data_IF_948058257424
#
_entry.id   IF_948058257424
#
_cell.length_a   1.000
_cell.length_b   1.000
_cell.length_c   1.000
_cell.angle_alpha   90.00
_cell.angle_beta   90.00
_cell.angle_gamma   90.00
#
_symmetry.space_group_name_H-M   'P 1'
#
loop_
_entity.id
_entity.type
_entity.pdbx_description
1 polymer ?
#
# COMPACT_ATOMS: atom_id res chain seq x y z
N UNK A 1 18.14 11.70 -9.11
CA UNK A 1 17.36 10.98 -10.25
C UNK A 1 17.79 10.16 -10.85
N UNK A 2 19.01 10.16 -10.97
CA UNK A 2 19.73 8.82 -11.78
C UNK A 2 20.15 8.01 -10.84
N UNK A 3 19.74 7.09 -9.94
CA UNK A 3 20.26 6.32 -9.36
C UNK A 3 20.59 4.58 -10.20
N UNK A 4 20.04 5.13 -11.42
CA UNK A 4 19.96 4.26 -12.57
C UNK A 4 21.42 3.84 -13.25
N UNK A 5 22.17 4.36 -12.68
CA UNK A 5 23.73 3.58 -13.60
C UNK A 5 24.46 4.87 -12.79
N UNK A 6 25.54 4.14 -11.98
CA UNK A 6 27.16 4.88 -12.27
C UNK A 6 26.94 5.98 -10.83
N UNK A 7 26.69 5.68 -9.76
CA UNK A 7 26.97 6.33 -8.14
C UNK A 7 27.90 6.16 -7.89
N UNK A 8 29.06 5.51 -7.89
CA UNK A 8 30.52 4.81 -7.28
C UNK A 8 30.09 5.12 -5.84
N UNK A 9 29.02 5.52 -5.20
CA UNK A 9 28.52 5.52 -3.76
C UNK A 9 29.67 4.64 -2.79
N UNK A 10 29.80 3.52 -3.03
CA UNK A 10 31.00 2.82 -2.30
C UNK A 10 32.24 2.93 -2.59
N UNK A 11 32.46 3.15 -4.06
CA UNK A 11 33.93 3.58 -4.56
C UNK A 11 34.29 4.08 -3.23
N UNK A 12 35.41 3.77 -2.59
CA UNK A 12 36.09 3.99 -1.93
C UNK A 12 35.72 3.55 -0.06
N UNK A 13 34.40 2.81 -0.13
CA UNK A 13 34.37 1.79 1.38
C UNK A 13 35.21 1.01 1.30
N UNK A 14 36.00 0.71 0.67
CA UNK A 14 36.56 -0.62 0.29
C UNK A 14 38.05 -0.09 1.04
N UNK A 15 38.22 1.20 1.64
CA UNK A 15 39.14 1.40 2.66
C UNK A 15 38.71 1.24 3.71
N UNK A 16 37.41 1.70 4.17
CA UNK A 16 36.78 1.48 5.29
C UNK A 16 36.95 -0.57 5.93
N UNK A 17 36.56 -0.86 5.19
CA UNK A 17 36.68 -2.72 5.07
C UNK A 17 37.93 -3.22 5.43
N UNK A 18 39.30 -2.70 4.61
CA UNK A 18 40.39 -3.07 4.98
C UNK A 18 41.05 -2.49 6.46
N UNK A 19 40.18 -2.14 7.05
CA UNK A 19 41.10 -1.47 8.02
C UNK A 19 40.39 -2.70 9.27
N UNK A 20 41.22 -3.38 9.16
CA UNK A 20 41.12 -4.48 10.95
C UNK A 20 39.96 -5.17 11.45
N UNK A 21 38.89 -5.04 10.47
CA UNK A 21 37.27 -6.20 11.26
C UNK A 21 37.18 -7.07 10.42
N UNK A 22 37.86 -7.39 9.44
CA UNK A 22 37.20 -8.47 8.27
C UNK A 22 37.01 -10.22 8.97
N UNK A 23 37.51 -10.30 9.81
CA UNK A 23 37.82 -11.66 10.67
C UNK A 23 36.67 -11.74 11.54
N UNK A 24 35.91 -11.02 11.92
CA UNK A 24 34.54 -10.81 12.71
C UNK A 24 33.26 -11.78 11.99
N UNK A 25 33.01 -11.82 10.45
CA UNK A 25 32.29 -11.88 9.74
C UNK A 25 31.92 -12.97 8.87
N UNK A 26 33.22 -14.15 9.29
CA UNK A 26 33.24 -15.23 8.81
C UNK A 26 33.22 -15.85 7.29
N UNK A 27 33.60 -14.60 6.73
CA UNK A 27 33.26 -14.78 5.10
C UNK A 27 34.66 -15.82 4.68
N UNK A 28 35.29 -17.15 3.95
CA UNK A 28 35.79 -17.76 3.60
C UNK A 28 36.63 -17.11 2.75
N UNK A 29 38.65 -16.14 2.81
CA UNK A 29 39.10 -15.98 1.88
C UNK A 29 39.90 -17.20 0.97
N UNK A 30 38.64 -17.36 0.02
CA UNK A 30 39.68 -18.37 -0.79
C UNK A 30 40.07 -16.80 -2.10
N UNK A 31 41.47 -17.16 -1.89
CA UNK A 31 42.32 -16.53 -2.95
C UNK A 31 42.25 -16.63 -4.24
N UNK A 32 42.13 -15.72 -5.18
CA UNK A 32 42.88 -16.11 -6.92
C UNK A 32 41.61 -16.52 -7.97
N UNK A 33 40.69 -15.89 -7.82
CA UNK A 33 39.55 -15.39 -9.42
C UNK A 33 38.41 -15.17 -8.99
N UNK A 34 38.54 -14.04 -9.10
CA UNK A 34 37.24 -13.05 -8.44
C UNK A 34 37.11 -11.52 -8.76
N UNK A 35 37.67 -10.83 -9.72
CA UNK A 35 37.60 -9.39 -9.91
C UNK A 35 36.09 -9.30 -10.41
N UNK A 36 35.51 -10.16 -11.26
CA UNK A 36 34.24 -10.02 -12.21
C UNK A 36 32.90 -10.35 -11.16
N UNK A 37 32.74 -11.37 -10.72
CA UNK A 37 31.78 -11.37 -9.59
C UNK A 37 31.47 -10.18 -8.79
N UNK A 38 32.13 -9.54 -8.47
CA UNK A 38 32.29 -8.87 -7.20
C UNK A 38 31.60 -7.10 -7.68
N UNK A 39 31.59 -6.92 -9.32
CA UNK A 39 31.48 -5.59 -10.11
C UNK A 39 30.03 -5.74 -10.36
N UNK A 40 29.30 -7.17 -10.47
CA UNK A 40 27.22 -6.79 -10.69
C UNK A 40 26.92 -6.79 -9.14
N UNK A 41 27.53 -7.00 -8.26
CA UNK A 41 26.99 -6.70 -6.95
C UNK A 41 27.15 -5.12 -6.37
N UNK A 42 27.93 -4.48 -7.19
CA UNK A 42 28.41 -3.38 -6.94
C UNK A 42 27.20 -2.21 -8.27
N UNK A 43 26.33 -2.15 -8.69
CA UNK A 43 25.67 -2.06 -9.75
C UNK A 43 24.19 -1.84 -9.53
N UNK A 44 23.66 -2.00 -7.61
CA UNK A 44 22.92 -1.99 -7.29
C UNK A 44 22.57 -0.12 -7.39
N UNK A 45 21.31 -0.09 -7.72
CA UNK A 45 20.21 1.49 -7.49
C UNK A 45 20.21 2.03 -6.32
N UNK A 46 20.79 3.36 -6.00
CA UNK A 46 20.81 3.68 -4.46
C UNK A 46 19.76 3.43 -3.55
N UNK A 47 18.27 3.96 -4.47
CA UNK A 47 17.03 3.85 -3.49
C UNK A 47 16.95 2.22 -3.09
N UNK A 48 17.10 1.24 -4.20
CA UNK A 48 17.12 0.05 -3.95
C UNK A 48 17.92 -0.46 -2.68
N UNK A 49 19.02 0.06 -2.52
CA UNK A 49 20.06 -0.37 -1.78
C UNK A 49 19.29 0.49 -0.24
N UNK A 50 19.18 1.41 0.09
CA UNK A 50 18.22 2.15 1.13
C UNK A 50 17.29 1.47 1.66
N UNK A 51 16.36 0.50 0.03
CA UNK A 51 15.14 0.23 0.96
C UNK A 51 15.37 -1.22 1.52
N UNK A 52 16.76 -1.85 1.32
CA UNK A 52 17.12 -2.89 1.51
C UNK A 52 17.91 -2.96 3.19
N UNK A 53 18.39 -1.83 3.51
CA UNK A 53 19.49 -1.13 4.85
C UNK A 53 18.80 -0.36 6.02
N UNK A 54 17.75 0.67 5.16
CA UNK A 54 17.24 1.60 5.88
C UNK A 54 15.84 0.61 7.36
N UNK A 55 15.23 -0.38 6.54
CA UNK A 55 14.47 -1.18 7.31
C UNK A 55 15.46 -2.29 8.83
N UNK A 56 16.34 -2.26 8.34
CA UNK A 56 17.58 -2.73 9.53
C UNK A 56 17.89 -1.66 10.54
N UNK A 57 17.83 -0.67 10.77
CA UNK A 57 18.32 0.79 11.03
C UNK A 57 17.13 2.05 11.82
N UNK A 58 16.09 1.20 12.04
CA UNK A 58 15.05 2.03 12.39
C UNK A 58 14.78 2.86 13.35
N UNK A 59 16.22 2.59 14.25
CA UNK A 59 16.40 3.01 15.72
C UNK A 59 17.04 4.89 15.55
N UNK A 60 17.35 4.65 14.05
CA UNK A 60 18.06 6.62 13.40
C UNK A 60 16.92 7.40 13.06
N UNK A 61 16.51 8.31 14.19
CA UNK A 61 15.48 9.30 13.83
C UNK A 61 15.25 10.29 13.05
N UNK A 62 16.82 10.62 12.01
CA UNK A 62 17.36 11.34 11.55
C UNK A 62 16.61 11.28 9.75
N UNK A 63 17.24 9.81 10.11
CA UNK A 63 16.49 9.30 8.44
C UNK A 63 15.07 9.44 7.83
N UNK A 64 14.29 9.63 8.98
CA UNK A 64 12.78 9.63 8.46
C UNK A 64 12.45 11.21 8.20
N UNK A 65 13.31 12.39 8.54
CA UNK A 65 13.29 13.72 8.31
C UNK A 65 13.85 13.91 6.53
N UNK A 66 15.18 12.83 6.96
CA UNK A 66 16.10 12.96 5.48
C UNK A 66 14.95 12.70 4.50
N UNK A 67 14.55 11.47 4.62
CA UNK A 67 13.72 11.16 3.64
C UNK A 67 12.90 11.63 2.70
N UNK A 68 11.85 12.46 4.24
CA UNK A 68 10.96 13.56 3.77
C UNK A 68 11.14 14.36 3.40
N UNK A 69 12.65 15.13 3.22
CA UNK A 69 12.93 16.13 2.70
C UNK A 69 13.42 15.81 1.22
N UNK A 70 13.81 14.39 0.90
CA UNK A 70 14.13 13.92 -0.46
C UNK A 70 13.15 14.03 -1.28
N UNK A 71 11.90 13.41 -0.05
CA UNK A 71 10.96 13.21 -0.99
C UNK A 71 10.17 14.65 -2.05
N UNK A 72 10.62 15.68 -0.86
CA UNK A 72 9.90 16.96 -1.31
C UNK A 72 11.39 17.59 -2.41
N UNK A 73 12.21 16.99 -2.30
CA UNK A 73 13.04 17.67 -3.29
C UNK A 73 13.97 18.49 -2.69
N UNK A 74 13.78 18.63 -1.15
CA UNK A 74 14.49 20.21 -0.72
C UNK A 74 15.97 20.31 -0.37
N UNK A 75 16.87 20.57 0.32
CA UNK A 75 18.11 20.65 0.51
C UNK A 75 18.01 21.07 1.92
N UNK A 76 18.88 19.71 2.19
CA UNK A 76 18.92 19.56 4.33
C UNK A 76 20.17 20.41 4.94
N UNK A 77 19.96 21.67 5.30
CA UNK A 77 21.54 22.20 6.21
C UNK A 77 21.43 21.79 7.60
N UNK A 78 20.50 21.57 8.44
CA UNK A 78 20.43 21.07 9.66
C UNK A 78 19.39 20.17 10.32
N UNK A 79 19.46 19.18 10.61
CA UNK A 79 19.08 18.07 11.06
C UNK A 79 18.31 18.32 12.42
N UNK A 80 17.14 18.07 12.47
CA UNK A 80 16.05 17.96 13.69
C UNK A 80 17.03 17.17 14.92
N UNK A 81 16.95 17.74 16.22
CA UNK A 81 17.32 16.77 17.21
C UNK A 81 15.99 16.16 17.77
N UNK A 82 15.03 16.15 17.49
CA UNK A 82 13.92 16.05 17.66
C UNK A 82 13.51 14.24 17.33
N UNK A 83 13.49 13.20 18.44
CA UNK A 83 12.74 11.83 17.72
C UNK A 83 11.58 12.13 17.38
N UNK A 84 10.80 12.72 17.60
CA UNK A 84 9.46 12.95 16.94
C UNK A 84 8.91 13.23 15.90
N UNK A 85 8.48 12.26 15.00
CA UNK A 85 7.92 12.22 13.67
C UNK A 85 6.45 12.43 13.66
N UNK A 86 6.10 13.70 13.60
CA UNK A 86 4.44 14.64 13.42
C UNK A 86 4.73 15.02 12.18
N UNK A 87 3.39 15.83 11.89
CA UNK A 87 3.11 16.27 10.86
C UNK A 87 3.71 18.07 11.19
N UNK A 88 3.65 18.22 12.51
CA UNK A 88 3.95 19.79 12.73
C UNK A 88 5.53 19.64 12.39
N UNK A 89 5.84 18.48 13.28
CA UNK A 89 7.57 18.58 12.91
C UNK A 89 8.10 18.78 11.50
N UNK A 90 7.19 17.42 11.14
CA UNK A 90 7.70 17.65 9.47
C UNK A 90 8.13 19.28 8.86
N UNK A 91 6.58 19.46 8.65
CA UNK A 91 6.10 20.95 8.63
C UNK A 91 7.48 22.12 8.78
N UNK A 92 7.31 21.88 10.25
CA UNK A 92 8.70 23.06 10.70
C UNK A 92 9.83 22.48 10.02
N UNK A 93 10.26 21.42 9.84
CA UNK A 93 11.68 21.00 9.26
C UNK A 93 11.82 21.54 8.19
N UNK A 94 10.65 21.26 7.21
CA UNK A 94 10.89 21.59 5.63
C UNK A 94 10.90 23.04 5.15
N UNK A 95 9.82 23.47 5.89
CA UNK A 95 9.50 25.48 5.59
C UNK A 95 9.97 25.98 6.51
N UNK A 96 10.52 25.46 7.67
CA UNK A 96 10.68 26.53 8.63
C UNK A 96 9.75 27.20 9.27
N UNK A 97 9.75 27.67 10.81
CA UNK A 97 8.96 28.17 11.55
C UNK A 97 8.04 29.16 10.91
N UNK A 98 8.86 30.22 9.88
CA UNK A 98 8.55 31.57 9.46
C UNK A 98 7.13 31.52 8.34
N UNK A 99 6.67 30.16 7.63
CA UNK A 99 5.92 30.48 6.92
C UNK A 99 4.71 30.52 7.11
N UNK A 100 4.22 31.51 8.45
CA UNK A 100 3.22 32.34 8.08
C UNK A 100 2.38 33.22 7.10
N UNK A 101 3.13 33.29 6.43
CA UNK A 101 3.04 34.72 5.46
C UNK A 101 3.26 34.58 4.03
N UNK A 102 3.94 33.01 3.64
CA UNK A 102 4.29 32.89 1.97
C UNK A 102 2.74 31.80 1.39
N UNK A 103 2.34 31.77 0.52
CA UNK A 103 1.76 30.71 -0.31
C UNK A 103 2.74 29.47 -0.47
N UNK A 104 2.61 28.30 -0.06
CA UNK A 104 3.47 27.21 -0.21
C UNK A 104 4.03 27.20 -2.14
N UNK A 105 2.62 27.44 -2.96
CA UNK A 105 2.87 27.82 -4.46
C UNK A 105 3.83 28.57 -5.02
N UNK A 106 4.50 29.16 -4.08
CA UNK A 106 5.90 30.06 -4.17
C UNK A 106 7.41 29.35 -4.48
N UNK A 107 7.42 28.50 -3.71
CA UNK A 107 8.17 27.45 -3.79
C UNK A 107 8.24 26.32 -4.65
N UNK A 108 6.91 26.04 -5.28
CA UNK A 108 6.45 24.38 -5.38
C UNK A 108 7.27 24.17 -7.39
N UNK A 109 7.33 25.18 -8.11
CA UNK A 109 7.97 25.23 -9.25
C UNK A 109 9.34 24.65 -9.66
N UNK A 110 10.03 24.48 -8.66
CA UNK A 110 11.42 23.99 -8.57
C UNK A 110 11.68 22.45 -7.86
N UNK A 111 10.54 22.34 -7.87
CA UNK A 111 10.37 20.65 -6.76
C UNK A 111 10.31 19.39 -7.77
N UNK A 112 11.27 18.94 -7.66
CA UNK A 112 11.27 17.47 -8.45
C UNK A 112 11.52 16.04 -7.23
N UNK A 113 9.48 16.14 -7.52
CA UNK A 113 9.41 14.85 -6.45
C UNK A 113 10.27 13.43 -6.31
N UNK A 114 10.16 12.86 -5.96
CA UNK A 114 10.93 11.58 -5.67
C UNK A 114 9.37 10.66 -5.02
N UNK A 115 9.64 9.54 -6.21
CA UNK A 115 8.87 8.40 -5.41
C UNK A 115 9.54 7.21 -4.95
N UNK A 116 10.82 7.11 -5.50
CA UNK A 116 11.39 6.10 -5.02
C UNK A 116 11.40 6.41 -3.24
N UNK A 117 11.51 7.58 -2.71
CA UNK A 117 12.03 8.37 -1.23
C UNK A 117 10.64 7.85 -0.56
N UNK A 118 9.01 7.83 -0.99
CA UNK A 118 8.31 7.08 -0.64
C UNK A 118 8.16 5.60 -0.51
N UNK A 119 8.75 5.18 -1.30
CA UNK A 119 9.14 3.85 -1.23
C UNK A 119 9.50 3.22 0.11
N UNK A 120 11.08 3.56 0.09
CA UNK A 120 11.93 3.85 0.91
C UNK A 120 11.01 3.97 2.39
N UNK A 121 10.47 5.18 2.68
CA UNK A 121 9.96 5.24 3.75
C UNK A 121 8.70 4.24 4.33
N UNK A 122 7.79 3.90 3.21
CA UNK A 122 7.29 2.91 3.30
C UNK A 122 7.39 1.52 4.07
N UNK A 123 8.28 0.93 3.29
CA UNK A 123 9.33 0.16 3.44
C UNK A 123 10.02 0.20 4.90
N UNK A 124 10.34 1.05 5.53
CA UNK A 124 10.89 1.17 7.02
C UNK A 124 9.33 1.25 7.60
N UNK A 125 8.24 1.77 7.55
CA UNK A 125 6.63 1.47 8.04
C UNK A 125 6.64 -0.12 8.10
N UNK A 126 6.67 -0.77 6.72
CA UNK A 126 6.69 -1.85 6.99
C UNK A 126 6.89 -2.53 7.75
N UNK A 127 8.23 -2.42 8.24
CA UNK A 127 9.51 -3.03 8.94
C UNK A 127 8.81 -2.81 10.19
N UNK A 128 8.37 -1.55 10.63
CA UNK A 128 8.22 -1.23 11.60
C UNK A 128 6.91 -1.82 12.95
N UNK A 129 5.57 -2.15 11.53
CA UNK A 129 4.39 -2.47 11.59
C UNK A 129 4.68 -4.32 11.93
N UNK A 130 5.63 -5.11 11.52
CA UNK A 130 5.74 -6.14 11.74
C UNK A 130 6.71 -6.81 12.66
N UNK A 131 7.42 -5.87 13.30
CA UNK A 131 8.36 -5.86 14.39
C UNK A 131 7.46 -6.73 15.43
N UNK A 132 8.48 -6.98 16.29
CA UNK A 132 8.35 -7.11 17.98
C UNK A 132 7.94 -6.20 18.56
N UNK A 133 6.86 -5.73 18.98
CA UNK A 133 6.32 -4.33 19.42
C UNK A 133 6.81 -4.24 20.72
N UNK A 134 7.53 -5.02 21.55
CA UNK A 134 8.28 -5.27 22.66
C UNK A 134 9.72 -4.87 22.68
N UNK A 135 10.21 -5.34 21.56
CA UNK A 135 11.63 -4.88 21.43
C UNK A 135 11.70 -3.45 20.89
N UNK A 136 10.40 -2.91 20.00
CA UNK A 136 10.80 -1.52 19.64
C UNK A 136 10.49 -0.23 20.85
N UNK A 137 12.01 0.42 21.05
CA UNK A 137 11.96 1.40 21.73
C UNK A 137 10.14 2.81 22.12
N UNK A 138 9.91 3.20 22.68
CA UNK A 138 8.27 3.74 22.73
C UNK A 138 7.88 4.64 21.77
N UNK A 139 9.44 5.59 21.87
CA UNK A 139 9.24 6.59 20.36
C UNK A 139 8.55 6.24 18.58
N UNK A 140 8.88 4.79 18.91
CA UNK A 140 9.35 4.23 17.54
C UNK A 140 7.20 3.17 17.55
N UNK A 141 6.58 2.86 18.78
CA UNK A 141 5.62 1.93 18.21
C UNK A 141 4.57 2.89 17.40
N UNK A 142 4.60 4.21 17.88
CA UNK A 142 3.38 5.02 16.93
C UNK A 142 4.46 5.38 15.72
N UNK A 143 5.20 5.25 15.57
CA UNK A 143 6.07 5.84 14.16
C UNK A 143 5.12 5.61 12.90
N UNK A 144 5.37 4.12 12.72
CA UNK A 144 4.61 3.88 11.75
C UNK A 144 3.15 4.48 11.46
N UNK A 145 2.59 4.61 12.29
CA UNK A 145 0.93 5.54 12.10
C UNK A 145 1.34 6.48 11.59
N UNK A 146 2.26 7.76 12.71
CA UNK A 146 2.98 9.18 12.03
C UNK A 146 3.36 9.11 10.61
N UNK A 147 4.14 8.30 9.98
CA UNK A 147 4.47 8.11 8.77
C UNK A 147 3.18 8.17 7.92
N UNK A 148 2.19 7.12 8.21
CA UNK A 148 1.14 7.20 6.86
C UNK A 148 0.66 8.17 7.27
N UNK A 149 -0.02 9.18 8.72
CA UNK A 149 -0.51 10.61 8.36
C UNK A 149 0.11 11.45 8.06
N UNK A 150 1.56 11.46 8.08
CA UNK A 150 2.17 12.59 7.01
C UNK A 150 2.04 12.24 5.87
N UNK A 151 2.30 10.89 5.07
CA UNK A 151 2.02 11.12 3.90
C UNK A 151 0.65 11.25 3.12
N UNK A 152 -0.25 10.78 3.80
CA UNK A 152 -1.71 10.92 3.56
C UNK A 152 -2.39 12.84 3.63
N UNK A 153 -1.55 13.34 4.79
CA UNK A 153 -1.53 14.69 5.06
C UNK A 153 -0.70 15.27 3.47
N UNK A 154 0.22 14.65 3.46
CA UNK A 154 0.87 15.35 1.80
C UNK A 154 0.22 15.09 0.84
N UNK A 155 -0.58 14.38 0.39
CA UNK A 155 -1.32 13.63 -0.60
C UNK A 155 -3.03 14.79 -0.69
N UNK A 156 -3.28 15.42 0.59
CA UNK A 156 -4.25 16.02 0.66
C UNK A 156 -3.65 17.66 0.62
N UNK A 157 -2.89 18.14 1.33
CA UNK A 157 -2.35 19.53 1.23
C UNK A 157 -1.51 19.79 -0.24
N UNK A 158 -1.18 18.81 -0.99
CA UNK A 158 -0.64 18.76 -2.03
C UNK A 158 -0.78 18.19 -3.63
N UNK A 159 -1.33 19.00 -4.38
CA UNK A 159 -2.00 18.52 -5.31
C UNK A 159 -1.05 17.78 -6.15
N UNK A 160 0.05 18.07 -6.21
CA UNK A 160 1.27 17.71 -6.97
C UNK A 160 1.50 16.85 -6.53
N UNK A 161 1.62 15.90 -5.35
CA UNK A 161 2.14 14.92 -4.85
C UNK A 161 1.15 13.52 -5.41
N UNK A 162 -0.13 14.30 -5.63
CA UNK A 162 -1.12 12.93 -5.80
C UNK A 162 -0.98 11.99 -7.04
N UNK A 163 -0.38 12.45 -8.02
CA UNK A 163 0.17 11.29 -9.19
C UNK A 163 0.86 10.65 -8.39
N UNK A 164 1.89 10.94 -8.00
CA UNK A 164 3.01 9.87 -6.95
C UNK A 164 2.18 8.67 -6.33
N UNK A 165 1.29 9.46 -5.93
CA UNK A 165 0.30 8.14 -5.07
C UNK A 165 -0.64 7.38 -5.95
N UNK A 166 -0.89 7.69 -6.89
CA UNK A 166 -1.22 7.42 -7.73
C UNK A 166 -0.47 6.37 -8.34
N UNK A 167 0.67 6.20 -8.25
CA UNK A 167 1.68 4.92 -9.19
C UNK A 167 1.76 4.00 -8.65
N UNK A 168 2.13 3.20 -9.89
CA UNK A 168 2.01 1.73 -9.27
C UNK A 168 3.41 1.41 -8.51
N UNK A 169 4.20 1.95 -8.08
CA UNK A 169 5.13 1.62 -7.19
C UNK A 169 4.77 2.01 -5.70
N UNK A 170 4.22 3.30 -5.59
CA UNK A 170 4.11 3.41 -4.17
C UNK A 170 2.86 3.05 -3.63
N UNK A 171 1.40 2.53 -4.57
CA UNK A 171 0.49 2.24 -4.14
C UNK A 171 0.96 0.39 -4.22
N UNK A 172 2.18 -0.31 -4.73
CA UNK A 172 2.37 -1.28 -4.29
C UNK A 172 3.48 -1.49 -2.90
N UNK A 173 4.39 -0.61 -2.75
CA UNK A 173 4.61 -0.37 -1.08
C UNK A 173 3.74 0.11 -0.11
N UNK A 174 2.83 0.79 -0.83
CA UNK A 174 1.85 1.24 0.80
C UNK A 174 0.73 -0.35 0.75
N UNK A 175 0.30 -0.63 0.15
CA UNK A 175 -0.42 -2.02 -0.09
C UNK A 175 0.65 -3.29 0.73
N UNK A 176 1.85 -3.56 0.51
CA UNK A 176 2.96 -4.07 1.09
C UNK A 176 3.14 -4.27 2.29
N UNK A 177 3.07 -2.95 3.05
CA UNK A 177 2.78 -2.33 4.26
C UNK A 177 1.80 -3.31 5.38
N UNK A 178 0.68 -3.83 4.58
CA UNK A 178 -0.48 -4.88 5.23
C UNK A 178 0.54 -6.48 5.05
N UNK A 179 0.96 -6.34 4.50
CA UNK A 179 1.83 -7.66 4.48
C UNK A 179 2.66 -8.65 4.82
N UNK A 180 2.43 -9.38 5.56
CA UNK A 180 3.63 -10.14 6.63
C UNK A 180 5.00 -9.74 5.34
N UNK A 181 6.48 -9.74 5.98
CA UNK A 181 7.74 -10.00 5.62
C UNK A 181 7.49 -11.51 5.35
N UNK A 182 8.55 -11.88 4.49
CA UNK A 182 8.63 -13.28 3.83
C UNK A 182 9.46 -13.62 5.32
N UNK A 183 8.52 -14.89 5.84
CA UNK A 183 9.71 -15.78 6.90
C UNK A 183 10.83 -15.95 6.04
N UNK A 184 12.27 -15.44 6.28
CA UNK A 184 13.40 -16.20 5.84
C UNK A 184 13.66 -17.35 6.50
N UNK A 185 13.46 -18.41 6.64
CA UNK A 185 13.78 -19.76 7.08
C UNK A 185 15.20 -19.64 7.24
N UNK A 186 15.90 -18.84 7.79
CA UNK A 186 17.31 -18.89 8.65
C UNK A 186 17.33 -19.73 9.93
N UNK A 187 16.82 -20.91 9.55
CA UNK A 187 17.35 -22.10 10.31
C UNK A 187 16.91 -23.10 9.37
N UNK A 188 16.89 -23.26 8.06
CA UNK A 188 17.04 -24.51 7.67
C UNK A 188 18.13 -25.40 8.33
N UNK A 189 17.78 -26.12 9.48
CA UNK A 189 18.99 -27.49 9.72
C UNK A 189 19.61 -27.96 8.84
N UNK A 190 20.69 -27.74 9.24
CA UNK A 190 22.07 -28.61 8.33
C UNK A 190 21.78 -30.35 8.40
N UNK A 191 21.15 -30.65 7.52
CA UNK A 191 21.12 -32.10 6.55
C UNK A 191 22.69 -32.68 6.71
N UNK A 192 23.11 -33.01 7.64
CA UNK A 192 24.22 -33.10 7.74
C UNK A 192 24.26 -34.60 9.42
N UNK A 193 23.92 -35.64 8.85
CA UNK A 193 23.85 -36.68 9.56
C UNK A 193 25.52 -36.80 10.05
N UNK A 194 25.87 -36.82 11.02
CA UNK A 194 26.83 -37.17 11.78
C UNK A 194 26.60 -37.22 13.39
N UNK A 195 26.27 -38.07 14.60
CA UNK A 195 26.06 -37.95 15.87
C UNK A 195 27.47 -37.54 16.48
N UNK A 196 26.87 -36.68 17.66
CA UNK A 196 27.71 -36.97 18.86
C UNK A 196 26.76 -36.48 19.89
N UNK A 197 26.64 -36.64 21.32
CA UNK A 197 26.12 -36.31 22.08
C UNK A 197 27.16 -35.39 23.52
N UNK A 198 26.23 -34.50 24.36
CA UNK A 198 26.61 -34.07 25.30
C UNK A 198 26.78 -32.03 25.43
N UNK A 199 26.63 -31.32 25.87
CA UNK A 199 25.54 -31.32 27.62
C UNK A 199 24.80 -29.54 27.38
N UNK A 200 24.03 -29.72 27.90
CA UNK A 200 23.26 -28.53 28.41
C UNK A 200 23.99 -27.29 28.88
N UNK A 201 22.93 -26.65 27.97
CA UNK A 201 22.50 -24.90 27.70
C UNK A 201 21.50 -24.40 27.56
N UNK A 202 20.08 -24.55 28.64
CA UNK A 202 19.48 -23.42 29.09
C UNK A 202 18.80 -22.96 27.88
N UNK A 203 17.09 -23.95 28.04
CA UNK A 203 15.96 -23.50 27.91
C UNK A 203 16.10 -21.78 26.85
N UNK A 204 15.84 -21.94 25.59
CA UNK A 204 15.17 -20.74 25.03
C UNK A 204 14.08 -21.59 24.15
N UNK A 205 12.64 -21.84 25.10
CA UNK A 205 11.92 -21.56 24.46
C UNK A 205 11.05 -21.48 23.39
N UNK A 206 11.41 -21.70 22.16
CA UNK A 206 10.79 -20.59 21.24
C UNK A 206 9.18 -20.90 21.07
N UNK A 207 8.52 -21.01 21.78
CA UNK A 207 7.01 -20.85 21.18
C UNK A 207 6.71 -21.06 20.23
N UNK A 208 6.12 -22.05 19.26
CA UNK A 208 5.93 -21.73 18.37
C UNK A 208 4.67 -20.97 17.97
N UNK A 209 4.75 -20.02 17.17
CA UNK A 209 4.05 -19.13 17.06
C UNK A 209 2.67 -19.76 16.11
N UNK A 210 1.19 -19.99 16.63
CA UNK A 210 0.36 -20.51 16.71
C UNK A 210 0.04 -20.61 14.99
N UNK A 211 -0.22 -21.80 14.42
CA UNK A 211 -0.67 -22.04 13.42
C UNK A 211 -1.35 -21.06 12.33
N UNK A 212 -1.93 -20.64 12.88
CA UNK A 212 -3.99 -19.58 13.20
C UNK A 212 -3.71 -17.99 12.19
N UNK A 213 -2.35 -17.89 12.73
CA UNK A 213 -1.45 -16.27 12.42
C UNK A 213 -0.89 -16.36 11.07
N UNK A 214 -0.29 -17.28 10.78
CA UNK A 214 0.41 -17.51 9.42
C UNK A 214 -0.18 -16.96 7.86
N UNK A 215 -1.72 -16.62 7.71
CA UNK A 215 -2.48 -16.40 6.62
C UNK A 215 -3.08 -14.96 6.60
N UNK A 216 -3.06 -14.26 7.45
CA UNK A 216 -3.92 -13.14 8.02
C UNK A 216 -2.56 -11.80 7.76
N UNK A 217 -3.80 -10.64 7.01
CA UNK A 217 -2.84 -9.24 7.25
C UNK A 217 -2.35 -8.85 8.26
N UNK A 218 -1.60 -7.58 8.38
CA UNK A 218 -1.50 -7.46 9.86
C UNK A 218 -2.54 -7.19 11.10
N UNK A 219 -2.72 -7.09 11.85
CA UNK A 219 -3.42 -6.86 13.25
C UNK A 219 -3.28 -5.63 13.29
N UNK A 220 -2.54 -4.50 13.12
CA UNK A 220 -1.63 -3.83 13.64
C UNK A 220 -2.42 -2.38 13.41
N UNK A 221 -2.92 -1.53 14.03
CA UNK A 221 -3.33 0.10 14.62
C UNK A 221 -3.53 0.85 12.62
N UNK A 222 -2.74 0.33 12.06
CA UNK A 222 -2.10 1.32 10.93
C UNK A 222 -3.14 1.03 9.53
N UNK A 223 -3.26 -0.51 10.32
CA UNK A 223 -4.45 -1.38 8.79
C UNK A 223 -4.74 -0.20 8.23
N UNK A 224 -6.41 0.40 9.25
CA UNK A 224 -7.25 1.13 8.82
C UNK A 224 -6.89 2.19 8.19
N UNK A 225 -6.04 2.94 9.21
CA UNK A 225 -5.43 4.13 8.21
C UNK A 225 -4.86 3.75 6.46
N UNK A 226 -3.86 2.86 6.55
CA UNK A 226 -3.26 2.97 5.00
C UNK A 226 -4.63 2.29 3.94
N UNK A 227 -6.01 1.32 4.13
CA UNK A 227 -6.96 0.93 3.72
C UNK A 227 -8.13 2.37 3.57
N UNK A 228 -8.12 3.22 4.61
CA UNK A 228 -8.43 4.38 4.00
C UNK A 228 -7.80 5.35 3.30
N UNK A 229 -6.56 5.14 3.12
CA UNK A 229 -5.66 6.33 2.36
C UNK A 229 -5.47 5.48 0.97
N UNK A 230 -5.54 4.30 0.78
CA UNK A 230 -6.13 3.47 -0.26
C UNK A 230 -7.48 3.77 -0.81
N UNK A 231 -8.38 4.17 -0.31
CA UNK A 231 -9.71 4.22 -0.75
C UNK A 231 -9.77 5.58 -1.14
N UNK A 232 -8.99 7.02 -0.35
CA UNK A 232 -9.25 7.82 -0.59
C UNK A 232 -8.43 8.53 -2.06
N UNK A 233 -7.53 7.87 -2.25
CA UNK A 233 -6.90 7.92 -3.65
C UNK A 233 -7.34 7.18 -4.90
N UNK A 234 -8.47 6.14 -4.58
CA UNK A 234 -9.26 5.40 -5.58
C UNK A 234 -10.27 6.38 -5.79
N UNK A 235 -10.71 6.85 -4.72
CA UNK A 235 -12.10 7.60 -4.85
C UNK A 235 -11.93 9.05 -5.50
N UNK A 236 -10.99 9.46 -5.40
CA UNK A 236 -10.33 10.60 -5.73
C UNK A 236 -10.05 10.60 -7.48
N UNK A 237 -9.02 9.68 -7.64
CA UNK A 237 -9.03 9.26 -9.08
C UNK A 237 -10.26 8.84 -9.82
N UNK A 238 -11.65 8.48 -9.64
CA UNK A 238 -12.69 8.44 -10.18
C UNK A 238 -12.90 9.61 -11.21
N UNK A 239 -12.36 11.03 -10.54
CA UNK A 239 -12.77 11.91 -11.45
C UNK A 239 -12.07 12.36 -12.45
N UNK A 240 -10.87 11.81 -12.51
CA UNK A 240 -9.94 11.59 -14.08
C UNK A 240 -10.56 10.80 -14.85
N UNK A 241 -9.88 11.31 -15.78
CA UNK A 241 -9.80 10.42 -17.34
C UNK A 241 -9.17 9.49 -17.45
N UNK A 242 -9.71 7.91 -17.67
CA UNK A 242 -9.21 6.94 -18.29
C UNK A 242 -8.70 6.70 -19.59
N UNK A 243 -7.37 6.97 -19.48
CA UNK A 243 -6.75 7.06 -21.27
C UNK A 243 -6.25 5.25 -21.33
N UNK A 244 -6.35 4.86 -22.64
CA UNK A 244 -5.57 3.44 -22.86
C UNK A 244 -4.07 3.57 -22.77
N UNK A 245 -3.59 4.57 -22.01
CA UNK A 245 -1.99 4.97 -21.93
C UNK A 245 -1.30 4.92 -20.57
N UNK A 246 -2.42 4.36 -19.82
CA UNK A 246 -2.16 4.03 -18.22
C UNK A 246 -3.33 3.30 -17.24
N UNK A 247 -3.21 2.42 -16.65
CA UNK A 247 -4.33 1.52 -16.18
C UNK A 247 -4.96 2.50 -15.06
N UNK A 248 -6.23 2.39 -15.05
CA UNK A 248 -6.99 2.63 -13.98
C UNK A 248 -6.43 2.31 -12.73
N UNK A 249 -6.29 3.75 -11.78
CA UNK A 249 -5.85 3.46 -10.30
C UNK A 249 -6.09 2.34 -9.55
N UNK A 250 -7.60 1.76 -9.73
CA UNK A 250 -8.54 0.57 -8.90
C UNK A 250 -7.39 -0.52 -9.43
N UNK A 251 -7.30 -0.82 -10.85
CA UNK A 251 -6.46 -2.16 -11.27
C UNK A 251 -4.54 -1.96 -10.54
N UNK A 252 -4.35 -0.55 -10.49
CA UNK A 252 -3.24 -0.84 -9.98
C UNK A 252 -3.07 -1.31 -8.25
N UNK A 253 -3.99 -0.93 -7.99
CA UNK A 253 -4.21 -1.21 -6.29
C UNK A 253 -4.89 -2.49 -6.39
N UNK A 254 -5.65 -3.26 -7.20
CA UNK A 254 -5.79 -5.14 -6.63
C UNK A 254 -4.74 -6.08 -7.27
N UNK A 255 -4.22 -5.05 -8.15
CA UNK A 255 -2.71 -5.64 -8.30
C UNK A 255 -1.90 -5.36 -7.39
N UNK A 256 -1.73 -4.79 -6.84
CA UNK A 256 -1.00 -4.28 -5.41
C UNK A 256 -0.61 -4.93 -4.58
N UNK A 257 0.23 -6.43 -4.64
CA UNK A 257 0.54 -7.21 -3.30
C UNK A 257 1.89 -7.93 -3.91
N UNK A 258 2.59 -8.07 -2.61
CA UNK A 258 4.42 -8.46 -3.01
C UNK A 258 3.97 -10.03 -3.69
N UNK A 259 5.22 -10.30 -3.93
CA UNK A 259 5.36 -11.40 -4.93
C UNK A 259 4.95 -12.61 -3.91
N UNK A 260 5.79 -12.26 -3.11
CA UNK A 260 5.37 -13.51 -1.54
C UNK A 260 4.19 -14.18 -1.03
N UNK A 261 3.15 -13.04 -1.81
CA UNK A 261 2.17 -13.02 -0.86
C UNK A 261 1.10 -14.22 -1.54
N UNK A 262 0.13 -15.24 -0.18
CA UNK A 262 -0.14 -15.99 -0.44
C UNK A 262 -1.78 -15.58 -1.03
N UNK A 263 -2.92 -16.22 -1.97
CA UNK A 263 -3.78 -16.46 -2.41
C UNK A 263 -4.86 -15.93 -1.11
N UNK A 264 -4.52 -16.44 -0.10
CA UNK A 264 -5.69 -15.94 1.05
C UNK A 264 -5.00 -14.78 1.36
N UNK A 265 -3.95 -14.04 1.47
CA UNK A 265 -3.72 -12.89 1.92
C UNK A 265 -4.25 -11.53 0.92
N UNK A 266 -4.08 -11.97 -0.80
CA UNK A 266 -4.41 -11.37 -1.60
C UNK A 266 -5.72 -10.91 -1.85
N UNK A 267 -6.61 -12.48 -1.54
CA UNK A 267 -8.40 -12.30 -0.98
C UNK A 267 -8.77 -11.33 -0.43
N UNK A 268 -7.86 -11.06 0.92
CA UNK A 268 -7.86 -10.77 2.19
C UNK A 268 -8.31 -8.97 2.03
N UNK A 269 -6.94 -8.95 1.51
CA UNK A 269 -6.72 -7.57 0.85
C UNK A 269 -7.41 -6.77 0.08
N UNK A 270 -7.70 -7.53 -1.12
CA UNK A 270 -8.59 -7.25 -2.35
C UNK A 270 -10.28 -7.09 -1.39
N UNK A 271 -10.60 -8.30 -1.09
CA UNK A 271 -11.84 -7.81 0.17
C UNK A 271 -12.12 -6.55 0.58
N UNK A 272 -11.17 -6.44 1.28
CA UNK A 272 -11.41 -5.16 2.44
C UNK A 272 -11.27 -3.92 1.98
N UNK A 273 -10.33 -3.38 0.86
CA UNK A 273 -10.50 -2.78 -0.38
C UNK A 273 -11.69 -2.26 -0.77
N UNK A 274 -12.05 -3.89 -1.63
CA UNK A 274 -13.63 -3.21 -2.18
C UNK A 274 -14.71 -3.15 -1.39
N UNK A 275 -14.20 -4.02 -0.36
CA UNK A 275 -15.50 -3.58 1.08
C UNK A 275 -15.61 -2.27 0.77
N UNK A 276 -14.99 -1.67 1.50
CA UNK A 276 -14.35 0.05 2.28
C UNK A 276 -14.79 0.59 0.93
N UNK A 277 -14.41 0.78 0.02
CA UNK A 277 -14.99 1.43 -1.58
C UNK A 277 -16.45 1.17 -1.66
N UNK A 278 -16.85 0.02 -2.29
CA UNK A 278 -18.54 0.11 -1.93
C UNK A 278 -19.41 0.72 -0.83
N UNK A 279 -18.81 0.81 0.29
CA UNK A 279 -19.44 1.25 1.53
C UNK A 279 -19.95 2.80 1.30
N UNK A 280 -18.37 3.42 0.70
CA UNK A 280 -18.05 5.04 0.43
C UNK A 280 -19.03 5.35 -0.76
N UNK A 281 -19.23 4.68 -1.69
CA UNK A 281 -19.81 4.77 -3.40
C UNK A 281 -21.23 5.12 -2.40
N UNK A 282 -21.69 4.39 -1.40
CA UNK A 282 -22.89 4.35 -1.27
C UNK A 282 -23.15 5.81 -0.33
N UNK A 283 -22.74 5.66 0.45
CA UNK A 283 -22.28 6.74 1.29
C UNK A 283 -21.61 8.29 1.08
N UNK A 284 -21.00 8.79 -0.05
CA UNK A 284 -21.59 9.34 -0.66
C UNK A 284 -21.97 10.06 -1.28
N UNK A 285 -23.35 8.83 -1.73
CA UNK A 285 -24.14 9.44 -2.44
C UNK A 285 -23.62 9.75 -4.13
N UNK A 286 -22.18 8.63 -4.43
CA UNK A 286 -21.33 9.33 -5.51
C UNK A 286 -22.06 9.50 -7.03
N UNK A 287 -22.90 8.88 -7.40
CA UNK A 287 -24.36 9.02 -8.67
C UNK A 287 -25.40 9.94 -8.40
N UNK A 288 -25.44 10.81 -7.13
CA UNK A 288 -26.90 11.33 -7.02
C UNK A 288 -26.58 13.00 -8.02
N UNK A 289 -25.36 12.84 -8.32
CA UNK A 289 -24.95 14.33 -8.94
C UNK A 289 -24.79 15.55 -8.49
N UNK A 290 -25.84 17.40 -8.17
CA UNK A 290 -25.75 18.33 -7.46
C UNK A 290 -25.29 17.82 -6.13
N UNK A 291 -25.96 16.62 -5.22
CA UNK A 291 -26.13 16.58 -3.93
C UNK A 291 -25.32 15.60 -3.58
N UNK A 292 -24.27 15.23 -4.61
CA UNK A 292 -23.31 14.08 -4.12
C UNK A 292 -22.14 14.88 -3.71
N UNK A 293 -21.41 14.44 -2.83
CA UNK A 293 -20.12 15.02 -2.31
C UNK A 293 -18.87 14.26 -3.40
N UNK A 294 -18.67 14.74 -4.40
CA UNK A 294 -17.77 14.92 -5.61
C UNK A 294 -16.58 14.99 -4.86
N UNK A 295 -15.53 14.07 -4.73
CA UNK A 295 -14.41 15.20 -4.65
C UNK A 295 -13.81 15.48 -6.13
N UNK A 296 -13.58 16.17 -6.67
CA UNK A 296 -13.18 17.13 -7.47
C UNK A 296 -11.80 17.11 -7.22
N UNK A 297 -10.78 16.65 -7.63
CA UNK A 297 -9.51 16.66 -7.73
C UNK A 297 -8.95 17.92 -7.96
N UNK A 298 -7.99 18.88 -7.23
CA UNK A 298 -7.61 19.47 -8.27
C UNK A 298 -6.14 19.81 -9.25
N UNK A 299 -6.82 18.47 -10.13
CA UNK A 299 -5.77 18.09 -11.14
C UNK A 299 -6.55 18.52 -12.21
N UNK A 300 -5.44 18.79 -13.38
CA UNK A 300 -5.92 19.53 -14.82
C UNK A 300 -6.72 18.36 -15.41
N UNK A 301 -6.95 17.01 -15.69
CA UNK A 301 -7.80 16.55 -15.99
C UNK A 301 -8.80 15.78 -15.11
N UNK A 302 -9.24 16.37 -14.19
CA UNK A 302 -10.09 15.91 -12.98
C UNK A 302 -11.35 16.52 -13.52
N UNK A 303 -12.46 15.78 -13.77
CA UNK A 303 -13.77 16.10 -13.99
C UNK A 303 -14.82 15.28 -13.61
N UNK A 304 -16.01 15.63 -13.22
CA UNK A 304 -17.53 15.26 -12.83
C UNK A 304 -18.22 14.04 -13.62
N UNK A 305 -17.63 14.71 -15.08
CA UNK A 305 -18.12 13.36 -16.20
C UNK A 305 -17.57 12.36 -16.30
N UNK A 306 -16.10 12.26 -15.22
CA UNK A 306 -15.73 11.06 -15.33
C UNK A 306 -15.76 9.94 -14.36
N UNK A 307 -16.71 10.28 -13.20
CA UNK A 307 -16.97 9.63 -12.22
C UNK A 307 -17.76 8.75 -12.24
N UNK A 308 -18.82 8.87 -12.98
CA UNK A 308 -19.71 7.89 -13.52
C UNK A 308 -19.42 6.41 -14.36
N UNK A 309 -18.51 6.87 -15.59
CA UNK A 309 -17.99 5.79 -16.16
C UNK A 309 -17.00 5.23 -15.29
N UNK A 310 -16.16 5.70 -13.81
CA UNK A 310 -15.01 4.85 -13.54
C UNK A 310 -15.54 4.33 -12.49
N UNK A 311 -16.81 4.94 -11.78
CA UNK A 311 -17.93 4.03 -10.70
C UNK A 311 -18.25 2.69 -11.49
N UNK A 312 -18.47 2.40 -12.85
CA UNK A 312 -19.36 1.54 -13.45
C UNK A 312 -18.30 0.55 -13.83
N UNK A 313 -17.15 1.08 -13.81
CA UNK A 313 -15.57 0.27 -14.16
C UNK A 313 -15.48 -0.57 -12.77
N UNK A 314 -15.45 0.64 -12.15
CA UNK A 314 -14.95 -0.05 -10.87
C UNK A 314 -16.33 -1.79 -10.10
N UNK A 315 -17.50 -1.02 -10.21
CA UNK A 315 -18.31 -1.93 -9.90
C UNK A 315 -18.39 -3.29 -10.81
N UNK A 316 -18.10 -3.36 -12.67
CA UNK A 316 -17.31 -4.36 -13.17
C UNK A 316 -16.59 -4.64 -12.20
N UNK A 317 -15.64 -4.39 -12.09
CA UNK A 317 -14.47 -5.36 -11.29
C UNK A 317 -14.76 -5.51 -9.76
N UNK A 318 -15.49 -5.77 -9.14
CA UNK A 318 -16.39 -5.85 -7.99
C UNK A 318 -16.72 -7.61 -8.42
N UNK A 319 -17.55 -7.24 -9.34
CA UNK A 319 -18.54 -8.32 -9.85
C UNK A 319 -17.28 -9.60 -10.56
N UNK A 320 -16.39 -9.18 -11.28
CA UNK A 320 -15.49 -9.63 -11.65
C UNK A 320 -14.48 -11.04 -10.47
N UNK A 321 -14.50 -10.06 -9.43
CA UNK A 321 -13.71 -10.69 -8.21
C UNK A 321 -14.87 -11.51 -7.42
N UNK A 322 -15.79 -11.68 -7.50
CA UNK A 322 -16.92 -12.20 -7.08
C UNK A 322 -16.70 -13.50 -7.97
N UNK A 323 -16.63 -13.26 -9.34
CA UNK A 323 -16.93 -14.58 -10.37
C UNK A 323 -15.47 -15.24 -10.09
N UNK A 324 -14.31 -14.62 -10.13
CA UNK A 324 -13.13 -15.19 -9.27
C UNK A 324 -13.00 -16.00 -7.76
N UNK A 325 -13.83 -15.75 -7.25
CA UNK A 325 -13.48 -16.39 -5.95
C UNK A 325 -12.74 -15.41 -4.92
N UNK A 326 -12.38 -14.45 -5.70
CA UNK A 326 -10.92 -13.23 -4.72
C UNK A 326 -12.16 -12.53 -3.93
N UNK A 327 -13.19 -12.36 -4.05
CA UNK A 327 -14.06 -11.55 -2.70
C UNK A 327 -14.37 -12.34 -1.71
N UNK A 328 -14.26 -12.14 -0.71
CA UNK A 328 -14.82 -13.18 0.80
C UNK A 328 -16.37 -12.78 1.19
N UNK A 329 -16.70 -11.28 0.92
CA UNK A 329 -18.10 -10.88 1.11
C UNK A 329 -18.97 -12.01 0.61
N UNK A 330 -19.83 -11.97 1.70
CA UNK A 330 -21.67 -12.05 1.05
C UNK A 330 -21.69 -11.87 -0.59
N UNK A 331 -22.32 -12.53 -1.66
CA UNK A 331 -22.56 -11.99 -2.56
C UNK A 331 -24.09 -11.29 -2.33
N UNK A 332 -24.96 -11.34 -1.97
CA UNK A 332 -26.57 -10.49 -1.84
C UNK A 332 -25.90 -9.32 -1.34
N UNK A 333 -24.75 -8.83 -0.92
CA UNK A 333 -24.16 -7.88 -0.36
C UNK A 333 -23.96 -6.76 -1.63
N UNK A 334 -22.98 -7.85 -1.90
CA UNK A 334 -22.02 -6.95 -3.80
C UNK A 334 -24.05 -6.80 -4.28
N UNK A 335 -24.85 -7.95 -4.41
CA UNK A 335 -26.36 -7.32 -5.47
C UNK A 335 -27.16 -6.27 -4.85
N UNK A 336 -27.09 -6.18 -3.39
CA UNK A 336 -27.98 -5.35 -2.93
C UNK A 336 -26.91 -3.86 -3.13
N UNK A 337 -25.35 -4.01 -3.09
CA UNK A 337 -24.90 -2.66 -3.42
C UNK A 337 -25.12 -2.15 -4.70
N UNK A 338 -25.04 -3.64 -5.86
CA UNK A 338 -26.10 -2.49 -6.77
C UNK A 338 -27.17 -2.19 -7.64
N UNK A 339 -27.61 -2.89 -6.77
CA UNK A 339 -29.10 -1.94 -7.01
C UNK A 339 -29.26 -1.24 -6.27
N UNK A 340 -29.04 -0.68 -4.76
CA UNK A 340 -28.79 0.44 -4.62
C UNK A 340 -27.97 1.96 -5.37
N UNK A 341 -26.86 1.67 -5.87
CA UNK A 341 -26.36 2.27 -6.73
C UNK A 341 -26.71 2.47 -8.50
N UNK A 342 -27.82 1.25 -8.57
CA UNK A 342 -28.69 1.93 -9.74
C UNK A 342 -30.13 2.95 -9.30
N UNK A 343 -30.57 3.08 -8.39
CA UNK A 343 -31.41 3.84 -7.46
C UNK A 343 -30.76 4.88 -7.70
N UNK A 344 -29.47 5.41 -7.11
CA UNK A 344 -28.33 6.55 -7.10
C UNK A 344 -28.06 7.05 -8.59
N UNK A 345 -28.42 6.42 -9.34
CA UNK A 345 -27.77 6.65 -10.76
C UNK A 345 -29.17 7.01 -11.23
N UNK A 346 -30.42 6.48 -11.26
CA UNK A 346 -31.17 6.82 -11.55
C UNK A 346 -31.66 7.94 -11.06
N UNK A 347 -31.68 8.79 -10.21
CA UNK A 347 -31.86 10.56 -9.75
C UNK A 347 -30.76 11.23 -10.25
N UNK A 348 -30.02 10.91 -10.38
CA UNK A 348 -29.26 12.28 -11.54
C UNK A 348 -29.47 12.65 -12.78
N UNK A 349 -29.58 13.94 -12.88
CA UNK A 349 -30.19 14.38 -14.02
C UNK A 349 -29.69 14.56 -15.19
N UNK A 350 -28.70 13.64 -15.22
CA UNK A 350 -27.83 13.35 -16.86
C UNK A 350 -28.17 12.18 -17.49
N UNK A 351 -28.62 12.12 -18.87
CA UNK A 351 -28.19 10.68 -19.54
C UNK A 351 -26.91 9.86 -19.90
N UNK A 352 -26.89 9.42 -18.65
CA UNK A 352 -25.86 8.25 -18.92
C UNK A 352 -26.93 6.93 -19.45
N UNK A 353 -25.76 6.03 -20.01
CA UNK A 353 -26.17 4.88 -20.17
C UNK A 353 -26.02 3.56 -18.95
N UNK A 354 -27.49 3.26 -17.83
CA UNK A 354 -27.39 2.02 -17.20
C UNK A 354 -26.98 0.43 -17.40
N UNK A 355 -26.64 0.54 -18.92
CA UNK A 355 -26.54 -0.93 -19.26
C UNK A 355 -25.24 -1.13 -18.97
N UNK A 356 -24.39 -0.67 -18.31
CA UNK A 356 -22.90 -1.59 -17.51
C UNK A 356 -23.31 -1.83 -16.60
N UNK A 357 -24.62 -1.19 -15.66
CA UNK A 357 -24.79 -1.86 -14.42
C UNK A 357 -25.61 -2.48 -14.13
N UNK A 358 -26.42 -2.39 -15.16
CA UNK A 358 -27.90 -3.95 -15.45
C UNK A 358 -27.40 -5.11 -15.58
N UNK A 359 -25.70 -5.03 -16.49
CA UNK A 359 -24.79 -5.96 -17.00
C UNK A 359 -24.10 -6.60 -15.62
N UNK A 360 -23.91 -5.40 -14.78
CA UNK A 360 -23.05 -6.39 -13.25
C UNK A 360 -23.79 -7.01 -12.91
N UNK A 361 -25.52 -6.51 -12.88
CA UNK A 361 -26.38 -6.91 -11.90
C UNK A 361 -27.15 -8.28 -12.56
N UNK A 362 -27.30 -8.14 -13.92
CA UNK A 362 -27.38 -9.55 -14.37
C UNK A 362 -25.88 -10.55 -14.00
N UNK A 363 -24.86 -10.15 -14.25
CA UNK A 363 -23.75 -10.93 -14.06
C UNK A 363 -24.26 -11.72 -12.50
N UNK A 364 -24.44 -10.82 -11.69
CA UNK A 364 -24.11 -10.99 -10.48
C UNK A 364 -25.60 -11.81 -9.62
N UNK A 365 -27.01 -11.66 -10.29
CA UNK A 365 -28.37 -12.42 -10.32
C UNK A 365 -27.83 -14.35 -10.64
N UNK A 366 -26.68 -14.36 -11.74
CA UNK A 366 -26.50 -15.15 -12.41
C UNK A 366 -25.02 -16.02 -11.52
N UNK A 367 -24.70 -15.03 -10.56
CA UNK A 367 -23.64 -16.21 -10.03
C UNK A 367 -24.78 -16.56 -8.75
N UNK A 368 -25.14 -15.91 -8.36
CA UNK A 368 -26.36 -16.19 -6.83
C UNK A 368 -26.79 -17.59 -7.26
N UNK A 369 -27.98 -17.36 -8.54
CA UNK A 369 -28.52 -18.80 -9.06
C UNK A 369 -27.70 -20.21 -9.51
N UNK A 370 -26.30 -19.89 -10.48
CA UNK A 370 -25.58 -20.85 -11.15
C UNK A 370 -24.84 -21.66 -9.11
N UNK A 371 -25.31 -21.22 -7.92
CA UNK A 371 -24.72 -22.16 -6.85
C UNK A 371 -25.50 -23.12 -6.51
N UNK A 372 -25.16 -24.07 -6.05
CA UNK A 372 -25.71 -25.71 -5.13
C UNK A 372 -26.94 -24.84 -4.26
N UNK A 373 -27.99 -24.99 -4.72
CA UNK A 373 -28.83 -24.38 -3.55
C UNK A 373 -29.17 -25.77 -2.21
N UNK A 374 -28.20 -26.46 -1.95
CA UNK A 374 -28.81 -27.23 -0.57
C UNK A 374 -29.61 -27.15 0.58
N UNK A 375 -29.22 -25.75 0.88
CA UNK A 375 -29.46 -25.69 1.90
C UNK A 375 -31.23 -24.60 2.30
N UNK A 376 -31.92 -24.79 2.97
CA UNK A 376 -33.17 -23.81 3.12
C UNK A 376 -32.43 -22.28 3.08
N UNK A 377 -31.79 -21.98 4.09
CA UNK A 377 -31.02 -20.99 4.08
C UNK A 377 -30.54 -19.94 2.40
N UNK A 378 -30.05 -21.20 1.77
CA UNK A 378 -29.57 -20.79 0.40
C UNK A 378 -31.46 -20.74 -0.70
N UNK A 379 -31.81 -20.95 0.19
CA UNK A 379 -32.74 -21.48 -0.79
C UNK A 379 -33.89 -19.95 -0.75
N UNK A 380 -34.15 -19.58 0.82
CA UNK A 380 -34.64 -18.24 1.01
C UNK A 380 -33.72 -16.90 0.69
N UNK A 381 -32.62 -16.80 0.34
CA UNK A 381 -31.85 -15.91 0.10
C UNK A 381 -32.40 -15.59 -1.54
N UNK A 382 -32.02 -16.73 -2.22
CA UNK A 382 -32.39 -16.52 -3.58
C UNK A 382 -33.65 -16.32 -3.61
N UNK A 383 -34.82 -16.16 -3.06
CA UNK A 383 -36.07 -15.76 -3.03
C UNK A 383 -36.27 -14.47 -2.72
N UNK A 384 -35.64 -13.80 -1.71
CA UNK A 384 -35.42 -12.46 -1.45
C UNK A 384 -34.60 -11.67 -2.63
N UNK A 385 -33.62 -12.53 -3.17
CA UNK A 385 -33.12 -11.66 -4.24
C UNK A 385 -34.37 -11.64 -5.87
N UNK A 386 -34.79 -12.68 -5.38
CA UNK A 386 -35.68 -12.53 -7.17
C UNK A 386 -37.01 -11.57 -6.67
N UNK A 387 -37.42 -11.73 -4.76
CA UNK A 387 -38.57 -10.66 -4.74
C UNK A 387 -38.29 -9.41 -5.07
N UNK A 388 -36.93 -9.05 -4.42
CA UNK A 388 -35.98 -7.90 -4.94
C UNK A 388 -36.12 -6.87 -6.03
N UNK A 389 -35.90 -8.02 -7.27
CA UNK A 389 -35.72 -7.74 -8.60
C UNK A 389 -37.43 -7.78 -9.13
N UNK A 390 -38.54 -8.55 -8.49
CA UNK A 390 -39.88 -8.29 -8.89
C UNK A 390 -40.37 -6.89 -8.29
N UNK A 391 -39.74 -6.71 -7.34
CA UNK A 391 -40.24 -5.09 -6.39
C UNK A 391 -39.48 -3.92 -6.96
N UNK A 392 -38.61 -4.41 -7.03
CA UNK A 392 -37.94 -2.55 -7.49
C UNK A 392 -37.93 -2.42 -9.04
#
# INVERSE_FOLDING_TARGET
REGTCNGGWLRHTEQVTHNKMAVVLGCPVNSSSGSDLKSEGLNIPGFQHLGWLLPSHLEVSEIYFLLTALMMGQPVKLLPGETKFDLDTVWAFLWGATVNNQPVSSVTPRINFCSEAVVVLLSMARAMIHCDQNLLPDWLKNHAISIIQVLFQLYHNLPEFMPIFMSAEVLGALASALFPPPINSSESAESSGASTPAEETENMIMIPRSPIEEYSLTSHPARQSIIDFIRVIVVDSLSLSVTGKSSPVIDLVLDACPENSTTTQQTCYQTEVLVTLMDHLLAADMLVGDQAAIPIVPLANAHVQHVAPNVFYLTARIVDKLWQGSLTKDPHEVFDFIVKLIGQAKRRSGNFSLECLYHCLNRSILFLLSRPTETIADQMSVLEALHKLTTN
#
